data_IF_664861420232
#
_entry.id   IF_664861420232
#
_cell.length_a   1.000
_cell.length_b   1.000
_cell.length_c   1.000
_cell.angle_alpha   90.00
_cell.angle_beta   90.00
_cell.angle_gamma   90.00
#
_symmetry.space_group_name_H-M   'P 1'
#
loop_
_entity.id
_entity.type
_entity.pdbx_description
1 polymer ?
#
# COMPACT_ATOMS: atom_id res chain seq x y z
N UNK A 1 21.41 -10.67 -1.23
CA UNK A 1 20.87 -9.57 -1.45
C UNK A 1 20.47 -9.96 0.09
N UNK A 2 19.92 -8.39 0.91
CA UNK A 2 19.81 -8.54 1.65
C UNK A 2 18.30 -8.43 1.89
N UNK A 3 17.41 -9.49 3.05
CA UNK A 3 16.22 -8.99 3.30
C UNK A 3 15.70 -8.39 4.40
N UNK A 4 16.70 -7.48 4.80
CA UNK A 4 16.45 -6.65 5.94
C UNK A 4 16.32 -5.46 5.27
N UNK A 5 16.64 -4.79 3.91
CA UNK A 5 16.48 -4.01 2.83
C UNK A 5 14.85 -4.41 2.57
N UNK A 6 14.59 -5.05 2.74
CA UNK A 6 12.65 -5.27 1.90
C UNK A 6 11.88 -4.93 3.60
N UNK A 7 12.35 -5.32 4.54
CA UNK A 7 11.54 -5.30 5.72
C UNK A 7 11.82 -3.95 5.80
N UNK A 8 12.84 -2.77 6.10
CA UNK A 8 12.67 -1.38 6.11
C UNK A 8 11.67 -1.03 5.38
N UNK A 9 11.88 -1.05 3.79
CA UNK A 9 11.51 -0.63 2.58
C UNK A 9 9.45 -1.00 3.17
N UNK A 10 9.42 -1.76 3.58
CA UNK A 10 7.81 -2.51 3.90
C UNK A 10 7.94 -1.41 5.19
N UNK A 11 8.33 -1.80 6.57
CA UNK A 11 8.06 -0.70 7.16
C UNK A 11 7.73 0.86 6.68
N UNK A 12 8.38 1.72 5.64
CA UNK A 12 8.75 2.93 5.51
C UNK A 12 7.21 2.63 4.95
N UNK A 13 7.08 1.99 4.01
CA UNK A 13 5.70 1.75 3.31
C UNK A 13 4.35 1.74 4.15
N UNK A 14 4.48 0.98 5.36
CA UNK A 14 3.53 0.72 6.17
C UNK A 14 3.03 2.38 7.11
N UNK A 15 4.37 2.86 7.73
CA UNK A 15 4.16 3.97 8.40
C UNK A 15 3.55 5.11 7.58
N UNK A 16 3.94 5.28 6.09
CA UNK A 16 3.31 6.22 5.34
C UNK A 16 1.79 6.36 5.02
N UNK A 17 1.62 4.84 4.87
CA UNK A 17 0.18 4.19 4.83
C UNK A 17 -0.74 4.69 5.97
N UNK A 18 -0.33 4.90 6.73
CA UNK A 18 -0.99 4.93 8.63
C UNK A 18 -0.91 6.36 8.50
N UNK A 19 0.28 7.22 8.59
CA UNK A 19 0.19 8.88 8.92
C UNK A 19 -0.45 9.32 7.73
N UNK A 20 -1.00 8.63 6.09
CA UNK A 20 -1.95 9.60 5.61
C UNK A 20 -2.94 9.39 5.92
N UNK A 21 -3.44 8.27 6.48
CA UNK A 21 -4.57 7.82 6.80
C UNK A 21 -5.13 8.89 8.33
N UNK A 22 -3.83 8.60 9.16
CA UNK A 22 -4.37 9.44 10.70
C UNK A 22 -4.62 10.98 10.58
N UNK A 23 -3.69 11.22 9.54
CA UNK A 23 -3.31 12.53 9.38
C UNK A 23 -3.76 13.42 8.58
N UNK A 24 -4.33 13.02 7.35
CA UNK A 24 -5.35 13.54 5.82
C UNK A 24 -6.36 12.88 5.70
N UNK A 25 -6.68 11.71 6.31
CA UNK A 25 -8.12 11.71 5.75
C UNK A 25 -8.89 10.99 6.61
N UNK A 26 -8.70 10.69 8.02
CA UNK A 26 -9.16 10.91 9.49
C UNK A 26 -9.78 12.17 9.48
N UNK A 27 -9.16 13.62 9.12
CA UNK A 27 -10.25 14.64 9.67
C UNK A 27 -10.89 15.33 8.29
N UNK A 28 -11.32 14.23 7.07
CA UNK A 28 -12.04 14.55 5.88
C UNK A 28 -13.69 14.17 6.30
N UNK A 29 -14.80 15.23 5.80
CA UNK A 29 -15.86 15.07 5.76
C UNK A 29 -15.84 13.88 5.00
N UNK A 30 -17.06 13.57 5.02
CA UNK A 30 -17.78 11.92 3.87
C UNK A 30 -18.12 12.78 2.44
N UNK A 31 -18.14 13.93 2.11
CA UNK A 31 -18.30 14.86 0.97
C UNK A 31 -16.88 14.79 0.65
N UNK A 32 -16.15 15.36 1.51
CA UNK A 32 -14.92 15.01 0.68
C UNK A 32 -13.87 13.55 0.52
N UNK A 33 -14.06 12.85 1.35
CA UNK A 33 -13.58 11.60 1.03
C UNK A 33 -14.18 10.77 -0.47
N UNK A 34 -15.71 10.96 -0.20
CA UNK A 34 -16.37 10.44 -1.72
C UNK A 34 -15.81 11.42 -3.14
N UNK A 35 -16.07 12.54 -2.82
CA UNK A 35 -16.03 13.60 -4.25
C UNK A 35 -14.89 13.15 -5.17
N UNK A 36 -15.86 13.06 -6.75
CA UNK A 36 -15.32 12.43 -7.42
C UNK A 36 -14.51 13.61 -7.89
N UNK A 37 -13.20 13.32 -8.67
CA UNK A 37 -12.16 13.52 -9.44
C UNK A 37 -11.86 13.16 -10.77
N UNK A 38 -11.21 13.75 -11.61
CA UNK A 38 -10.73 13.03 -12.68
C UNK A 38 -9.33 13.41 -12.66
N UNK A 39 -8.80 12.54 -12.05
CA UNK A 39 -7.50 12.00 -11.39
C UNK A 39 -7.61 11.23 -11.46
N UNK A 40 -6.25 9.96 -11.80
CA UNK A 40 -6.21 8.80 -11.38
C UNK A 40 -7.07 7.15 -11.05
N UNK A 41 -7.00 7.16 -10.05
CA UNK A 41 -8.36 6.01 -9.99
C UNK A 41 -9.41 7.22 -8.92
N UNK A 42 -9.30 8.29 -9.10
CA UNK A 42 -10.73 8.90 -8.95
C UNK A 42 -10.54 9.49 -7.41
N UNK A 43 -11.94 9.51 -6.45
CA UNK A 43 -11.71 9.93 -5.14
C UNK A 43 -11.01 9.50 -4.34
N UNK A 44 -11.04 9.93 -2.90
CA UNK A 44 -10.08 9.72 -2.10
C UNK A 44 -10.09 8.49 -1.60
N UNK A 45 -11.56 7.96 -1.66
CA UNK A 45 -11.66 6.57 -1.30
C UNK A 45 -11.35 5.50 -2.44
N UNK A 46 -11.08 6.01 -3.38
CA UNK A 46 -11.37 5.23 -4.88
C UNK A 46 -9.85 5.20 -4.55
N UNK A 47 -8.50 5.90 -4.16
CA UNK A 47 -7.38 6.02 -4.16
C UNK A 47 -6.93 4.71 -2.84
N UNK A 48 -7.62 5.03 -2.22
CA UNK A 48 -7.31 3.68 -0.42
C UNK A 48 -7.19 2.65 -0.64
N UNK A 49 -8.86 2.41 -1.40
CA UNK A 49 -9.46 1.56 -1.57
C UNK A 49 -8.65 0.36 -2.64
N UNK A 50 -8.05 1.54 -3.87
CA UNK A 50 -6.74 0.70 -4.73
C UNK A 50 -5.60 0.61 -4.42
N UNK A 51 -5.18 1.06 -3.16
CA UNK A 51 -4.06 0.71 -2.36
C UNK A 51 -4.27 -0.75 -1.68
N UNK A 52 -5.13 -0.64 -0.68
CA UNK A 52 -5.30 -2.21 -0.10
C UNK A 52 -5.53 -3.41 -1.18
N UNK A 53 -6.68 -3.06 -2.26
CA UNK A 53 -6.63 -4.01 -3.28
C UNK A 53 -5.06 -4.36 -3.59
N UNK A 54 -4.12 -3.70 -3.84
CA UNK A 54 -3.04 -4.24 -4.74
C UNK A 54 -2.18 -4.62 -3.80
N UNK A 55 -2.25 -4.23 -2.70
CA UNK A 55 -1.30 -5.28 -1.43
C UNK A 55 -1.77 -6.62 -0.90
N UNK A 56 -3.00 -6.42 -1.15
CA UNK A 56 -3.91 -7.72 -0.56
C UNK A 56 -3.20 -8.87 -1.75
N UNK A 57 -3.76 -8.37 -3.29
CA UNK A 57 -3.85 -9.62 -4.38
C UNK A 57 -2.56 -10.00 -4.70
N UNK A 58 -1.42 -8.88 -4.16
CA UNK A 58 0.20 -9.64 -4.61
C UNK A 58 0.58 -10.28 -3.53
N UNK A 59 -0.14 -10.40 -1.96
CA UNK A 59 0.69 -10.74 -1.09
C UNK A 59 -0.14 -11.73 -0.80
N UNK A 60 -1.09 -12.02 -1.03
CA UNK A 60 -2.63 -13.25 -1.46
C UNK A 60 -1.38 -14.53 -2.34
N UNK A 61 -1.26 -13.77 -3.78
CA UNK A 61 -0.42 -14.51 -4.36
C UNK A 61 1.05 -15.23 -4.02
N UNK A 62 1.71 -14.24 -3.55
CA UNK A 62 2.38 -14.29 -2.58
C UNK A 62 3.00 -15.76 -1.28
N UNK A 63 1.66 -15.67 -1.02
CA UNK A 63 1.44 -16.80 0.08
C UNK A 63 0.78 -17.81 -0.70
N UNK A 64 0.31 -18.24 -2.15
CA UNK A 64 -0.29 -18.90 -2.72
C UNK A 64 -1.47 -19.02 -2.45
N UNK A 65 -2.47 -17.86 -1.42
CA UNK A 65 -3.89 -18.40 -1.43
C UNK A 65 -4.72 -17.59 -2.36
N UNK A 66 -5.52 -18.06 -2.65
CA UNK A 66 -6.73 -17.67 -3.34
C UNK A 66 -6.53 -16.11 -3.42
N UNK A 67 -6.71 -15.36 -4.99
CA UNK A 67 -6.34 -13.84 -5.08
C UNK A 67 -7.66 -13.49 -4.91
N UNK A 68 -7.94 -12.56 -4.40
CA UNK A 68 -9.19 -11.95 -3.88
C UNK A 68 -9.65 -11.03 -5.14
N UNK A 69 -10.97 -10.57 -4.92
CA UNK A 69 -11.59 -9.45 -6.10
C UNK A 69 -11.24 -8.55 -5.40
N UNK A 70 -11.30 -7.46 -6.65
CA UNK A 70 -11.28 -6.54 -6.36
C UNK A 70 -12.46 -5.84 -5.21
N UNK A 71 -11.90 -5.25 -4.25
CA UNK A 71 -13.16 -4.05 -3.35
C UNK A 71 -13.88 -3.20 -4.04
N UNK A 72 -15.05 -3.16 -4.44
CA UNK A 72 -15.95 -2.05 -4.85
C UNK A 72 -15.64 -0.62 -3.58
N UNK A 73 -15.09 0.03 -4.26
CA UNK A 73 -15.14 1.34 -3.36
C UNK A 73 -16.44 1.92 -3.05
N UNK A 74 -17.13 1.88 -3.54
CA UNK A 74 -18.59 2.05 -3.53
C UNK A 74 -19.39 1.21 -2.56
N UNK A 75 -18.86 -0.06 -2.45
CA UNK A 75 -19.79 -0.76 -1.31
C UNK A 75 -19.10 -0.45 0.03
N UNK A 76 -18.30 0.28 -0.21
CA UNK A 76 -17.88 0.69 1.71
C UNK A 76 -18.00 2.49 2.36
N UNK A 77 -18.75 2.59 2.23
CA UNK A 77 -19.26 3.96 3.07
C UNK A 77 -18.12 4.21 4.28
N UNK A 78 -18.36 3.35 4.80
CA UNK A 78 -17.76 3.28 6.45
C UNK A 78 -16.04 3.15 6.33
N UNK A 79 -15.62 4.43 6.61
CA UNK A 79 -14.18 4.65 6.73
C UNK A 79 -13.27 4.10 7.62
N UNK A 80 -14.26 3.45 8.88
CA UNK A 80 -13.73 2.26 9.66
C UNK A 80 -13.61 1.06 9.39
N UNK A 81 -14.66 0.49 8.54
CA UNK A 81 -14.69 -0.70 7.54
C UNK A 81 -13.28 -0.75 6.86
N UNK A 82 -13.11 0.45 6.08
CA UNK A 82 -11.78 0.40 5.10
C UNK A 82 -10.46 0.15 5.72
N UNK A 83 -10.39 0.67 7.23
CA UNK A 83 -9.35 0.93 8.24
C UNK A 83 -8.96 -0.43 8.71
N UNK A 84 -9.81 -0.86 9.24
CA UNK A 84 -9.96 -2.52 9.83
C UNK A 84 -8.87 -3.58 8.37
N UNK A 85 -9.68 -3.23 7.66
CA UNK A 85 -9.49 -4.37 6.63
C UNK A 85 -8.17 -3.93 6.05
N UNK A 86 -7.32 -2.70 6.01
CA UNK A 86 -6.11 -2.50 5.90
C UNK A 86 -5.31 -2.91 6.68
N UNK A 87 -5.48 -2.60 8.17
CA UNK A 87 -4.58 -3.22 9.25
C UNK A 87 -4.34 -4.52 9.19
N UNK A 88 -5.92 -5.41 8.62
CA UNK A 88 -5.60 -7.02 8.73
C UNK A 88 -4.80 -7.20 7.39
N UNK A 89 -5.31 -6.61 6.21
CA UNK A 89 -3.49 -6.89 4.95
C UNK A 89 -2.29 -6.49 5.57
N UNK A 90 -2.03 -5.48 6.17
CA UNK A 90 -0.80 -4.92 6.34
C UNK A 90 -0.35 -6.23 7.52
N UNK A 91 -1.34 -6.77 8.61
CA UNK A 91 -0.07 -7.57 9.46
C UNK A 91 0.00 -9.01 8.77
N UNK A 92 -0.51 -9.29 7.62
CA UNK A 92 -0.89 -10.55 6.87
C UNK A 92 0.74 -10.15 5.76
N UNK A 93 1.13 -8.99 5.62
CA UNK A 93 2.06 -8.54 4.96
C UNK A 93 3.15 -8.60 5.92
N UNK A 94 3.37 -7.61 7.03
CA UNK A 94 4.20 -8.38 7.69
C UNK A 94 4.48 -9.58 8.39
N UNK A 95 3.78 -10.47 8.59
CA UNK A 95 3.81 -11.74 8.55
C UNK A 95 4.77 -12.86 8.00
N UNK A 96 4.23 -12.41 6.33
CA UNK A 96 4.91 -12.90 5.07
C UNK A 96 6.59 -12.15 5.33
N UNK A 97 6.59 -10.89 5.52
CA UNK A 97 8.34 -10.68 5.27
C UNK A 97 8.92 -10.97 6.45
N UNK A 98 8.27 -11.36 7.47
CA UNK A 98 9.27 -11.73 8.86
C UNK A 98 9.82 -12.93 8.23
N UNK A 99 9.05 -13.99 8.01
CA UNK A 99 9.79 -14.91 7.26
C UNK A 99 11.03 -15.66 6.54
N UNK A 100 10.53 -14.34 5.34
CA UNK A 100 11.60 -14.23 4.73
C UNK A 100 13.13 -14.54 4.94
N UNK A 101 13.56 -15.57 3.96
CA UNK A 101 15.07 -15.31 4.10
C UNK A 101 16.00 -14.44 2.63
N UNK A 102 17.40 -14.68 2.86
CA UNK A 102 17.79 -13.72 1.97
C UNK A 102 17.70 -14.81 0.65
N UNK A 103 17.60 -16.01 1.07
CA UNK A 103 17.26 -16.87 -0.56
C UNK A 103 16.40 -16.88 -1.40
N UNK A 104 15.13 -16.59 -0.17
CA UNK A 104 14.15 -16.38 -0.93
C UNK A 104 13.94 -15.48 -2.21
N UNK A 105 14.67 -14.43 -1.93
CA UNK A 105 14.94 -13.49 -3.17
C UNK A 105 15.37 -13.61 -4.18
N UNK A 106 15.87 -14.43 -4.64
CA UNK A 106 15.89 -14.89 -5.73
C UNK A 106 14.93 -15.99 -6.37
N UNK A 107 14.16 -16.67 -5.77
CA UNK A 107 13.71 -17.53 -5.88
C UNK A 107 12.34 -16.95 -6.92
N UNK A 108 12.28 -17.33 -7.76
CA UNK A 108 11.12 -17.17 -9.34
C UNK A 108 9.63 -17.61 -8.45
N UNK A 109 8.53 -16.99 -7.45
CA UNK A 109 6.95 -17.44 -7.27
C UNK A 109 6.16 -17.34 -8.21
N UNK A 110 5.68 -19.00 -8.02
CA UNK A 110 4.42 -18.82 -9.24
C UNK A 110 3.50 -17.68 -9.16
N UNK A 111 3.01 -17.10 -9.50
CA UNK A 111 1.85 -16.13 -9.13
C UNK A 111 1.06 -16.88 -10.65
N UNK A 112 -0.26 -16.97 -10.40
CA UNK A 112 -1.70 -17.25 -11.22
C UNK A 112 -1.83 -15.76 -12.31
N UNK A 113 -1.70 -14.78 -11.57
CA UNK A 113 -1.80 -13.49 -12.77
C UNK A 113 -0.86 -13.22 -13.58
N UNK A 114 0.22 -13.36 -13.51
CA UNK A 114 1.68 -13.43 -14.14
C UNK A 114 2.40 -14.61 -15.07
N UNK A 115 2.35 -14.77 -16.07
CA UNK A 115 2.89 -15.79 -16.88
C UNK A 115 4.69 -15.73 -17.19
N UNK A 116 5.05 -14.42 -16.88
CA UNK A 116 6.55 -14.37 -16.85
C UNK A 116 7.52 -14.69 -15.64
N UNK A 117 8.38 -15.39 -15.57
CA UNK A 117 9.15 -15.65 -14.20
C UNK A 117 9.55 -14.57 -14.02
N UNK A 118 9.62 -14.18 -12.32
CA UNK A 118 9.35 -12.92 -12.05
C UNK A 118 10.08 -12.96 -10.30
N UNK A 119 11.51 -12.41 -10.18
CA UNK A 119 11.84 -12.95 -9.13
C UNK A 119 11.52 -12.45 -7.70
N UNK A 120 11.45 -13.09 -6.78
CA UNK A 120 10.63 -12.45 -5.53
C UNK A 120 10.76 -11.31 -5.24
N UNK A 121 12.11 -10.20 -4.85
CA UNK A 121 12.82 -9.24 -4.93
C UNK A 121 11.98 -8.25 -5.93
N UNK A 122 11.85 -8.35 -7.00
CA UNK A 122 11.30 -7.85 -7.87
C UNK A 122 9.50 -7.32 -7.86
N UNK A 123 8.68 -8.54 -7.29
CA UNK A 123 7.67 -8.20 -7.12
C UNK A 123 7.85 -7.36 -5.80
N UNK A 124 8.22 -7.97 -4.97
CA UNK A 124 8.57 -6.74 -4.00
C UNK A 124 8.48 -5.49 -4.01
N UNK A 125 9.74 -5.01 -4.50
CA UNK A 125 10.15 -3.68 -5.28
C UNK A 125 8.89 -3.25 -5.96
N UNK A 126 8.50 -4.26 -6.94
CA UNK A 126 7.27 -3.32 -7.57
C UNK A 126 5.79 -2.97 -6.88
N UNK A 127 5.43 -3.84 -5.73
CA UNK A 127 4.59 -3.58 -4.99
C UNK A 127 4.97 -2.02 -4.11
N UNK A 128 5.94 -1.95 -3.44
CA UNK A 128 6.34 -0.76 -2.62
C UNK A 128 6.56 0.39 -3.34
N UNK A 129 7.01 0.04 -4.92
CA UNK A 129 7.11 1.47 -5.67
C UNK A 129 5.57 2.07 -6.07
N UNK A 130 4.75 0.90 -6.72
CA UNK A 130 3.44 0.90 -6.49
C UNK A 130 2.81 1.26 -5.59
N UNK A 131 2.91 1.46 -3.86
CA UNK A 131 2.36 1.86 -3.10
C UNK A 131 3.18 3.72 -2.98
N UNK A 132 3.83 3.70 -3.38
CA UNK A 132 4.60 5.24 -3.46
C UNK A 132 4.16 6.20 -4.07
N UNK A 133 3.97 5.76 -5.46
CA UNK A 133 3.64 6.24 -6.92
C UNK A 133 1.54 6.75 -6.25
N UNK A 134 0.90 5.28 -6.10
CA UNK A 134 -0.37 5.69 -5.90
C UNK A 134 -0.39 6.82 -4.26
N UNK A 135 0.36 6.57 -3.25
CA UNK A 135 0.35 7.58 -2.23
C UNK A 135 0.75 9.18 -2.73
N UNK A 136 1.57 9.13 -3.90
CA UNK A 136 1.40 10.52 -4.33
C UNK A 136 0.78 10.81 -5.11
N UNK A 137 -0.44 10.18 -5.82
CA UNK A 137 -1.19 10.71 -6.20
C UNK A 137 -2.79 10.79 -5.42
N UNK A 138 -2.66 10.45 -4.19
CA UNK A 138 -3.38 10.64 -2.88
C UNK A 138 -3.52 11.77 -2.09
N UNK A 139 -1.77 12.24 -1.97
CA UNK A 139 -1.21 13.29 -1.59
C UNK A 139 -1.90 14.39 -2.45
N UNK A 140 -1.70 14.49 -3.56
CA UNK A 140 -1.99 15.44 -4.61
C UNK A 140 -3.38 15.52 -4.26
N UNK A 141 -4.30 14.05 -4.30
CA UNK A 141 -5.84 14.95 -4.40
C UNK A 141 -6.02 15.32 -2.80
N UNK A 142 -5.39 14.96 -2.11
CA UNK A 142 -5.92 15.38 -0.72
C UNK A 142 -5.50 16.98 -0.53
N UNK A 143 -4.41 17.40 -1.26
CA UNK A 143 -3.81 18.76 -1.39
C UNK A 143 -4.98 19.93 -2.27
N UNK A 144 -5.61 19.15 -3.25
CA UNK A 144 -6.32 20.10 -3.84
C UNK A 144 -7.65 19.74 -3.05
N UNK A 145 -7.81 19.51 -1.85
CA UNK A 145 -9.17 19.35 -1.33
C UNK A 145 -8.97 20.69 -0.13
N UNK A 146 -8.06 20.99 -0.01
CA UNK A 146 -7.36 22.08 0.71
C UNK A 146 -6.76 21.51 2.19
N UNK A 147 -6.59 19.77 2.35
CA UNK A 147 -5.49 19.28 3.58
C UNK A 147 -3.81 19.92 3.49
N UNK A 148 -3.11 19.68 4.50
CA UNK A 148 -1.61 20.11 4.29
C UNK A 148 -1.71 18.93 4.40
N UNK A 149 -0.43 18.26 3.50
CA UNK A 149 0.12 17.24 3.21
C UNK A 149 1.56 16.89 3.88
N UNK A 150 2.30 15.77 3.61
CA UNK A 150 3.45 16.16 4.29
C UNK A 150 4.21 14.99 2.98
N UNK A 151 5.80 15.74 3.10
CA UNK A 151 7.08 14.83 2.09
C UNK A 151 6.78 13.76 2.35
N UNK A 152 7.02 12.51 1.57
CA UNK A 152 6.97 11.30 1.64
C UNK A 152 8.42 10.51 1.21
N UNK A 153 9.28 11.42 1.02
CA UNK A 153 10.48 10.77 0.57
C UNK A 153 11.40 9.81 1.27
N UNK A 154 11.87 8.49 1.23
CA UNK A 154 12.10 7.68 1.76
C UNK A 154 13.53 8.06 2.28
N UNK A 155 14.14 8.99 1.98
CA UNK A 155 15.66 9.51 2.55
C UNK A 155 15.85 10.38 3.36
N UNK A 156 14.69 11.00 3.92
CA UNK A 156 14.00 11.58 4.29
C UNK A 156 13.20 10.55 6.30
N UNK A 157 12.33 9.87 5.54
CA UNK A 157 12.07 8.59 6.68
C UNK A 157 13.25 8.02 7.00
N UNK A 158 14.20 7.57 6.71
CA UNK A 158 15.65 7.00 6.84
C UNK A 158 15.92 7.77 7.72
N UNK A 159 16.06 9.63 7.37
CA UNK A 159 17.00 10.05 8.91
C UNK A 159 16.19 10.09 9.84
N UNK A 160 15.28 10.54 10.06
CA UNK A 160 14.32 10.10 11.00
C UNK A 160 14.37 8.43 11.87
N UNK A 161 14.04 7.83 11.52
CA UNK A 161 14.32 6.87 12.02
C UNK A 161 15.69 5.94 11.90
N UNK A 162 16.68 6.34 11.94
CA UNK A 162 17.85 6.17 12.06
C UNK A 162 18.35 5.79 13.87
N UNK A 163 18.08 4.55 14.50
CA UNK A 163 18.80 4.52 15.72
C UNK A 163 19.93 3.50 15.94
#
# INVERSE_FOLDING_TARGET
MDVKLFRNLYQYHFDLNRKIWDECIVPLTDEQFTRKVDYSVGSVRNQVTHLLNIDDRWFSGLRREPIPDFIDSEAYSDRAIIRQKWDAIEARMQEYLKDLHDDDLLTQPFMAQHKDPTALWQILLHVANHGTDHRAQLLRVLNDLGVKTFEQDYIIYTWQHQS
#
